data_IF_759384321641
#
_entry.id   IF_759384321641
#
_cell.length_a   1.000
_cell.length_b   1.000
_cell.length_c   1.000
_cell.angle_alpha   90.00
_cell.angle_beta   90.00
_cell.angle_gamma   90.00
#
_symmetry.space_group_name_H-M   'P 1'
#
loop_
_entity.id
_entity.type
_entity.pdbx_description
1 polymer ?
#
# COMPACT_ATOMS: atom_id res chain seq x y z
N UNK A 1 -17.89 -14.91 -1.55
CA UNK A 1 -16.42 -14.34 -1.86
C UNK A 1 -16.22 -15.00 -3.40
N UNK A 2 -15.65 -14.52 -4.44
CA UNK A 2 -14.89 -15.05 -5.66
C UNK A 2 -13.63 -15.90 -6.01
N UNK A 3 -14.32 -17.19 -6.82
CA UNK A 3 -13.40 -18.00 -6.55
C UNK A 3 -11.95 -17.21 -6.95
N UNK A 4 -12.04 -16.30 -7.77
CA UNK A 4 -10.76 -15.44 -7.98
C UNK A 4 -9.89 -15.06 -6.89
N UNK A 5 -10.56 -14.78 -5.65
CA UNK A 5 -10.10 -13.99 -4.38
C UNK A 5 -9.12 -15.46 -3.59
N UNK A 6 -10.08 -16.50 -3.64
CA UNK A 6 -9.27 -17.35 -3.00
C UNK A 6 -8.16 -18.13 -4.44
N UNK A 7 -8.18 -17.95 -5.32
CA UNK A 7 -6.58 -18.16 -6.00
C UNK A 7 -5.96 -17.16 -5.93
N UNK A 8 -6.17 -16.34 -5.33
CA UNK A 8 -4.97 -14.75 -4.84
C UNK A 8 -4.76 -15.32 -3.71
N UNK A 9 -5.40 -15.10 -2.68
CA UNK A 9 -4.64 -16.13 -1.26
C UNK A 9 -4.02 -17.08 -1.09
N UNK A 10 -4.06 -18.01 -1.86
CA UNK A 10 -3.77 -19.08 -2.56
C UNK A 10 -1.86 -18.94 -2.94
N UNK A 11 -2.20 -18.22 -3.82
CA UNK A 11 -0.77 -17.71 -4.52
C UNK A 11 0.07 -16.74 -3.68
N UNK A 12 -0.19 -15.92 -2.85
CA UNK A 12 -0.23 -15.09 -1.71
C UNK A 12 0.70 -16.05 -0.99
N UNK A 13 0.03 -16.75 -0.44
CA UNK A 13 0.61 -18.14 0.49
C UNK A 13 1.96 -19.10 -0.33
N UNK A 14 1.88 -19.25 -1.25
CA UNK A 14 3.05 -20.05 -1.70
C UNK A 14 4.41 -19.45 -1.51
N UNK A 15 3.91 -17.66 -2.17
CA UNK A 15 5.44 -16.89 -2.05
C UNK A 15 6.07 -16.65 -0.66
N UNK A 16 4.79 -16.81 0.06
CA UNK A 16 5.13 -16.83 1.53
C UNK A 16 6.37 -17.93 2.23
N UNK A 17 5.59 -19.38 1.28
CA UNK A 17 6.33 -20.47 1.98
C UNK A 17 7.92 -20.36 1.04
N UNK A 18 7.98 -19.98 -0.06
CA UNK A 18 9.34 -19.83 -0.74
C UNK A 18 9.87 -18.36 0.03
N UNK A 19 9.35 -17.59 0.62
CA UNK A 19 10.25 -16.88 1.26
C UNK A 19 10.91 -17.01 3.03
N UNK A 20 10.46 -17.86 3.41
CA UNK A 20 10.58 -18.55 4.13
C UNK A 20 11.62 -19.94 4.38
N UNK A 21 11.63 -20.44 3.29
CA UNK A 21 13.01 -21.57 2.72
C UNK A 21 14.43 -20.52 2.29
N UNK A 22 13.82 -19.21 2.23
CA UNK A 22 15.36 -18.39 2.14
C UNK A 22 15.95 -17.85 3.00
N UNK A 23 15.60 -17.90 4.26
CA UNK A 23 16.48 -17.62 5.51
C UNK A 23 16.20 -16.40 5.71
N UNK A 24 15.34 -15.40 4.85
CA UNK A 24 14.63 -14.03 4.78
C UNK A 24 13.42 -13.59 6.02
N UNK A 25 13.31 -14.72 6.36
CA UNK A 25 11.97 -14.52 7.05
C UNK A 25 11.75 -14.82 8.62
N UNK A 26 13.09 -15.09 9.39
CA UNK A 26 13.15 -15.29 10.70
C UNK A 26 12.57 -14.27 11.76
N UNK A 27 11.96 -13.53 11.69
CA UNK A 27 11.19 -12.08 12.27
C UNK A 27 9.50 -12.10 11.95
N UNK A 28 8.88 -13.08 12.64
CA UNK A 28 7.15 -12.93 12.30
C UNK A 28 6.70 -11.70 12.57
N UNK A 29 6.57 -10.57 11.39
CA UNK A 29 6.31 -10.00 10.68
C UNK A 29 7.08 -9.61 9.76
N UNK A 30 7.77 -10.05 8.67
CA UNK A 30 8.43 -10.07 7.34
C UNK A 30 7.55 -10.26 6.48
N UNK A 31 6.87 -11.15 7.13
CA UNK A 31 5.54 -11.81 5.93
C UNK A 31 4.43 -10.90 5.83
N UNK A 32 3.78 -10.22 6.78
CA UNK A 32 3.12 -8.64 6.84
C UNK A 32 3.64 -7.69 6.17
N UNK A 33 5.22 -7.74 5.89
CA UNK A 33 5.92 -6.15 5.43
C UNK A 33 5.58 -7.23 4.19
N UNK A 34 5.92 -7.98 3.40
CA UNK A 34 5.87 -8.27 1.64
C UNK A 34 4.31 -7.87 1.36
N UNK A 35 3.35 -8.70 2.16
CA UNK A 35 1.92 -8.11 1.48
C UNK A 35 1.81 -7.05 1.65
N UNK A 36 1.99 -6.15 2.98
CA UNK A 36 1.78 -4.57 2.52
C UNK A 36 2.59 -3.70 1.64
N UNK A 37 3.95 -4.18 1.15
CA UNK A 37 4.33 -3.37 0.39
C UNK A 37 4.06 -3.73 -0.98
N UNK A 38 3.88 -5.21 -1.38
CA UNK A 38 3.23 -5.70 -2.57
C UNK A 38 1.60 -4.63 -2.68
N UNK A 39 0.87 -5.14 -1.78
CA UNK A 39 -0.37 -4.00 -2.01
C UNK A 39 0.02 -2.39 -2.16
N UNK A 40 0.81 -2.59 -1.68
CA UNK A 40 0.81 -0.59 -1.84
C UNK A 40 1.08 0.03 -2.91
N UNK A 41 2.46 -1.10 -3.35
CA UNK A 41 3.12 -0.68 -4.68
C UNK A 41 1.88 -1.04 -6.04
N UNK A 42 1.21 -2.05 -5.85
CA UNK A 42 0.12 -2.23 -7.06
C UNK A 42 -0.62 -0.87 -6.82
N UNK A 43 -1.07 -0.35 -5.75
CA UNK A 43 -2.37 0.95 -5.41
C UNK A 43 -1.30 1.54 -6.34
N UNK A 44 -0.60 2.32 -5.58
CA UNK A 44 0.20 3.47 -6.25
C UNK A 44 0.27 3.19 -7.86
N UNK A 45 0.76 2.07 -8.43
CA UNK A 45 1.15 2.07 -9.59
C UNK A 45 -0.12 1.83 -10.19
N UNK A 46 -0.89 1.66 -10.12
CA UNK A 46 -2.68 1.71 -10.36
C UNK A 46 -2.72 3.04 -11.26
N UNK A 47 -2.85 3.66 -12.63
CA UNK A 47 -3.30 4.39 -12.80
C UNK A 47 -5.00 4.56 -13.09
N UNK A 48 -5.35 3.34 -13.00
CA UNK A 48 -6.98 3.51 -12.81
C UNK A 48 -7.43 4.40 -11.15
N UNK A 49 -6.60 3.57 -9.82
CA UNK A 49 -6.84 4.46 -9.02
C UNK A 49 -6.13 5.40 -8.81
N UNK A 50 -5.02 6.04 -9.10
CA UNK A 50 -3.80 7.33 -9.14
C UNK A 50 -4.28 7.70 -10.68
N UNK A 51 -4.87 8.51 -11.49
CA UNK A 51 -4.75 9.16 -12.54
C UNK A 51 -2.94 10.27 -12.91
N UNK A 52 -2.77 11.27 -11.63
CA UNK A 52 -1.69 11.70 -11.91
C UNK A 52 -0.80 11.64 -10.37
N UNK A 53 0.34 11.99 -10.53
CA UNK A 53 1.58 11.52 -9.50
C UNK A 53 1.11 12.52 -8.15
N UNK A 54 0.36 13.34 -8.40
CA UNK A 54 0.35 14.57 -7.08
C UNK A 54 -0.88 13.59 -6.58
N UNK A 55 -1.84 12.98 -6.76
CA UNK A 55 -2.94 12.33 -6.29
C UNK A 55 -2.79 10.69 -5.17
N UNK A 56 -0.88 10.21 -5.95
CA UNK A 56 -0.02 9.28 -5.34
C UNK A 56 0.49 10.41 -3.73
N UNK A 57 1.09 11.13 -4.00
CA UNK A 57 1.83 12.18 -3.14
C UNK A 57 0.62 12.36 -2.17
N UNK A 58 -0.58 13.05 -2.68
CA UNK A 58 -1.43 13.18 -1.54
C UNK A 58 -2.23 12.11 -0.74
N UNK A 59 -2.35 10.62 -1.30
CA UNK A 59 -2.51 9.48 -0.54
C UNK A 59 -1.47 8.72 0.37
N UNK A 60 0.22 9.00 0.09
CA UNK A 60 1.24 8.77 0.68
C UNK A 60 0.90 9.82 2.05
N UNK A 61 1.18 11.20 2.06
CA UNK A 61 1.33 11.99 2.62
C UNK A 61 -0.22 11.47 3.99
N UNK A 62 -1.26 11.60 3.59
CA UNK A 62 -2.14 11.61 4.35
C UNK A 62 -2.59 10.17 4.95
N UNK A 63 -1.78 8.99 4.18
CA UNK A 63 -2.53 8.37 4.73
C UNK A 63 -1.03 7.46 5.83
N UNK A 64 0.40 7.92 5.61
CA UNK A 64 1.55 7.55 5.96
C UNK A 64 2.59 8.58 6.47
N UNK A 65 1.99 9.47 6.22
CA UNK A 65 2.96 11.16 6.60
C UNK A 65 4.57 11.36 5.89
N UNK A 66 4.14 10.66 4.38
CA UNK A 66 5.34 9.95 3.71
C UNK A 66 5.20 11.64 2.97
N UNK A 67 6.12 12.72 3.19
CA UNK A 67 6.23 13.61 2.05
C UNK A 67 7.55 13.22 1.12
N UNK A 68 7.64 14.24 -0.18
CA UNK A 68 8.73 13.88 -1.35
C UNK A 68 9.15 15.35 -1.89
N UNK A 69 10.40 15.30 -2.00
CA UNK A 69 11.26 16.42 -2.67
C UNK A 69 10.15 16.95 -4.15
N UNK A 70 10.09 17.83 -4.59
CA UNK A 70 9.43 17.82 -5.60
C UNK A 70 10.14 17.05 -7.07
N UNK A 71 11.45 17.01 -7.09
CA UNK A 71 11.88 15.50 -7.80
C UNK A 71 11.32 14.70 -7.86
N UNK A 72 11.26 14.13 -7.32
CA UNK A 72 10.79 12.94 -6.82
C UNK A 72 9.24 12.83 -7.25
N UNK A 73 8.50 13.55 -7.05
CA UNK A 73 6.96 13.71 -7.03
C UNK A 73 6.77 13.74 -8.30
N UNK A 74 7.66 14.13 -9.43
CA UNK A 74 7.61 14.14 -11.00
C UNK A 74 7.62 12.53 -11.67
N UNK A 75 8.00 11.59 -10.89
CA UNK A 75 8.78 9.87 -11.19
C UNK A 75 7.69 9.33 -10.20
N UNK A 76 6.78 8.53 -10.48
CA UNK A 76 5.99 7.43 -10.27
C UNK A 76 6.69 6.53 -9.47
N UNK A 77 7.37 5.75 -10.38
CA UNK A 77 8.90 4.70 -10.28
C UNK A 77 9.71 5.20 -9.12
N UNK A 78 9.98 6.43 -9.27
CA UNK A 78 11.21 7.03 -7.99
C UNK A 78 10.02 7.33 -6.80
N UNK A 79 8.90 7.78 -6.60
CA UNK A 79 8.34 7.61 -5.51
C UNK A 79 7.63 6.23 -5.01
N UNK A 80 7.67 5.51 -5.58
CA UNK A 80 7.38 4.16 -5.28
C UNK A 80 9.08 3.32 -4.66
N UNK A 81 9.87 4.10 -5.43
CA UNK A 81 11.18 3.09 -4.14
C UNK A 81 11.33 3.54 -3.44
N UNK A 82 11.27 5.04 -3.38
CA UNK A 82 11.45 5.77 -1.87
C UNK A 82 10.34 5.55 -0.66
N UNK A 83 9.23 4.99 -1.23
CA UNK A 83 8.17 4.69 -0.20
C UNK A 83 8.84 3.64 0.29
N UNK A 84 9.21 2.37 -0.69
CA UNK A 84 9.50 1.27 -0.47
C UNK A 84 10.54 0.94 0.79
N UNK A 85 11.37 1.71 0.25
CA UNK A 85 12.94 1.99 1.13
C UNK A 85 12.73 2.65 2.32
N UNK A 86 11.64 3.60 2.63
CA UNK A 86 10.92 4.38 3.81
C UNK A 86 10.82 3.02 5.02
N UNK A 87 9.71 2.23 4.31
CA UNK A 87 9.24 1.05 5.43
C UNK A 87 10.11 0.29 5.90
N UNK A 88 11.07 -0.23 4.25
CA UNK A 88 12.13 -1.42 5.63
C UNK A 88 13.12 -0.85 5.81
N UNK A 89 13.57 0.32 6.24
CA UNK A 89 14.20 1.09 7.03
C UNK A 89 13.97 1.39 8.37
N UNK A 90 12.78 1.68 8.26
CA UNK A 90 12.39 1.81 9.24
C UNK A 90 11.17 1.27 10.26
N UNK A 91 11.46 -0.34 10.15
CA UNK A 91 11.06 -1.63 10.10
C UNK A 91 10.61 -1.57 12.29
N UNK A 92 11.36 -0.99 13.12
CA UNK A 92 11.75 -0.69 14.61
C UNK A 92 9.96 -0.04 15.11
N UNK A 93 10.34 0.62 14.01
CA UNK A 93 8.63 2.14 14.58
C UNK A 93 7.53 2.10 13.28
N UNK A 94 7.77 1.10 12.22
CA UNK A 94 6.37 1.03 12.06
C UNK A 94 5.74 -0.19 11.80
N UNK A 95 4.33 -0.05 12.92
CA UNK A 95 3.25 -1.00 12.96
C UNK A 95 2.66 -1.54 11.92
N UNK A 96 3.47 -2.79 10.72
CA UNK A 96 2.90 -3.03 9.62
C UNK A 96 1.19 -3.43 9.76
N UNK A 97 1.04 -4.36 10.91
CA UNK A 97 -0.63 -4.24 11.07
C UNK A 97 -1.50 -3.30 10.83
N UNK A 98 -1.52 -2.04 11.66
CA UNK A 98 -1.79 -0.87 11.22
C UNK A 98 -1.68 -0.26 10.12
N UNK A 99 -0.63 -0.07 9.28
CA UNK A 99 -0.17 -0.19 7.77
C UNK A 99 -0.94 -0.74 6.88
N UNK A 100 -1.19 -2.27 6.96
CA UNK A 100 -2.16 -3.01 6.93
C UNK A 100 -3.65 -2.51 6.87
N UNK A 101 -4.12 -2.44 8.16
CA UNK A 101 -5.58 -2.23 8.51
C UNK A 101 -6.01 -0.85 7.42
N UNK A 102 -4.76 -0.04 7.53
CA UNK A 102 -4.72 1.90 6.95
C UNK A 102 -5.49 1.32 5.28
N UNK A 103 -4.57 0.61 4.76
CA UNK A 103 -4.42 0.00 3.14
C UNK A 103 -6.27 -0.16 2.92
N UNK A 104 -6.48 -1.61 4.06
CA UNK A 104 -7.72 -2.18 4.16
C UNK A 104 -8.47 -1.63 3.99
N UNK A 105 -8.81 -0.30 4.72
CA UNK A 105 -9.78 0.98 4.81
C UNK A 105 -9.82 1.72 3.47
N UNK A 106 -8.34 1.99 3.05
CA UNK A 106 -8.54 2.59 2.02
C UNK A 106 -9.31 1.92 0.92
N UNK A 107 -8.77 0.22 0.75
CA UNK A 107 -9.37 -0.56 -0.56
C UNK A 107 -11.08 -0.62 -0.17
N UNK A 108 -11.51 -1.20 0.66
CA UNK A 108 -12.79 -1.20 1.03
C UNK A 108 -13.66 0.14 1.08
N UNK A 109 -12.98 1.55 1.35
CA UNK A 109 -14.00 2.67 0.50
C UNK A 109 -14.00 3.08 -0.62
N UNK A 110 -12.78 2.30 -1.39
CA UNK A 110 -13.21 2.61 -2.84
C UNK A 110 -14.12 1.41 -3.46
N UNK A 111 -14.05 0.06 -3.44
CA UNK A 111 -14.57 -1.19 -3.36
C UNK A 111 -16.61 -0.44 -3.12
N UNK A 112 -16.68 0.14 -1.68
CA UNK A 112 -18.14 0.34 -1.65
C UNK A 112 -18.32 1.52 -1.89
N UNK A 113 -18.09 2.25 -3.27
CA UNK A 113 -18.28 3.26 -4.10
C UNK A 113 -19.09 4.37 -3.14
N UNK A 114 -18.43 5.35 -2.34
CA UNK A 114 -18.38 6.62 -1.82
C UNK A 114 -18.02 7.13 -3.43
N UNK A 115 -18.56 6.90 -4.20
CA UNK A 115 -18.60 7.74 -5.71
C UNK A 115 -19.78 7.85 -5.78
N UNK A 116 -20.51 9.08 -5.70
CA UNK A 116 -21.91 10.22 -5.65
C UNK A 116 -20.75 11.28 -6.02
N UNK A 117 -19.97 12.12 -6.99
CA UNK A 117 -19.43 13.33 -6.45
C UNK A 117 -18.28 14.12 -5.80
N UNK A 118 -17.68 12.60 -5.06
CA UNK A 118 -16.56 13.04 -4.01
C UNK A 118 -15.41 12.91 -5.30
N UNK A 119 -14.07 13.55 -5.42
CA UNK A 119 -12.90 13.21 -5.76
C UNK A 119 -12.03 12.31 -4.72
N UNK A 120 -11.01 11.98 -5.27
CA UNK A 120 -9.74 11.24 -4.23
C UNK A 120 -9.65 12.03 -3.20
N UNK A 121 -8.86 13.54 -3.10
CA UNK A 121 -8.65 14.23 -1.86
C UNK A 121 -10.06 13.60 -1.03
N UNK A 122 -10.99 13.64 -1.63
CA UNK A 122 -12.71 13.99 -0.22
C UNK A 122 -12.14 12.59 0.34
N UNK A 123 -12.66 11.43 -0.71
CA UNK A 123 -12.18 9.92 -0.23
C UNK A 123 -11.01 10.01 1.23
N UNK A 124 -9.85 10.86 0.76
CA UNK A 124 -9.10 10.64 1.36
C UNK A 124 -8.88 11.20 2.61
N UNK A 125 -9.77 12.62 2.73
CA UNK A 125 -10.17 13.52 3.61
C UNK A 125 -11.11 12.68 4.84
N UNK A 126 -11.69 11.65 3.89
CA UNK A 126 -13.54 11.37 5.04
C UNK A 126 -12.53 10.10 6.14
N UNK A 127 -11.85 9.42 5.55
CA UNK A 127 -11.03 8.78 6.55
C UNK A 127 -10.58 9.07 8.01
N UNK A 128 -11.32 9.59 8.57
CA UNK A 128 -10.91 9.81 10.10
C UNK A 128 -10.59 8.73 10.67
N UNK A 129 -8.79 8.36 10.97
CA UNK A 129 -8.67 7.68 12.20
C UNK A 129 -8.26 8.09 13.03
#
# INVERSE_FOLDING_TARGET
MTKELDSLLEKVNELFIKLEDRNIAKKAGSEYMVVFLGVLVELISSKKLFKRNIEVVEFLDKKFGITFADYVKKSRPLMIGKTVTYFLQNDEYVDVKDSLNRLYGFIVAVINGKQNDLTWSDVIKSIKL
#
